data_IF_763593104773
#
_entry.id   IF_763593104773
#
_cell.length_a   1.000
_cell.length_b   1.000
_cell.length_c   1.000
_cell.angle_alpha   90.00
_cell.angle_beta   90.00
_cell.angle_gamma   90.00
#
_symmetry.space_group_name_H-M   'P 1'
#
loop_
_entity.id
_entity.type
_entity.pdbx_description
1 polymer ?
#
# COMPACT_ATOMS: atom_id res chain seq x y z
N UNK A 1 6.60 7.40 35.91
CA UNK A 1 6.62 8.78 35.67
C UNK A 1 6.01 9.64 36.40
N UNK A 2 6.60 11.16 36.80
CA UNK A 2 5.81 11.88 37.55
C UNK A 2 6.06 13.28 36.51
N UNK A 3 4.79 14.04 36.27
CA UNK A 3 4.59 15.08 35.76
C UNK A 3 4.92 15.97 36.79
N UNK A 4 6.23 17.29 36.57
CA UNK A 4 6.35 18.04 37.09
C UNK A 4 6.50 19.30 36.38
N UNK A 5 6.71 20.45 36.85
CA UNK A 5 6.74 21.40 36.21
C UNK A 5 8.30 21.74 35.36
N UNK A 6 8.42 22.74 34.71
CA UNK A 6 9.59 22.34 33.88
C UNK A 6 10.76 22.70 34.49
N UNK A 7 10.74 24.05 35.56
CA UNK A 7 11.93 24.13 36.33
C UNK A 7 12.30 22.81 37.66
N UNK A 8 11.14 22.18 38.08
CA UNK A 8 11.30 20.89 39.40
C UNK A 8 11.94 20.10 38.51
N UNK A 9 12.31 19.86 37.50
CA UNK A 9 12.62 18.73 36.55
C UNK A 9 14.51 19.01 36.46
N UNK A 10 15.04 19.88 37.09
CA UNK A 10 16.32 20.26 36.98
C UNK A 10 16.76 19.24 37.98
N UNK A 11 18.21 18.24 36.90
CA UNK A 11 18.68 17.10 38.09
C UNK A 11 18.24 16.01 37.86
N UNK A 12 16.95 15.42 36.74
CA UNK A 12 16.16 14.62 37.21
C UNK A 12 15.88 13.92 35.88
N UNK A 13 15.88 12.74 35.37
CA UNK A 13 16.02 12.34 33.91
C UNK A 13 14.71 12.45 33.68
N UNK A 14 14.54 12.65 31.82
CA UNK A 14 13.51 12.74 31.40
C UNK A 14 13.12 11.55 30.87
N UNK A 15 11.77 11.32 31.22
CA UNK A 15 10.97 10.31 31.20
C UNK A 15 10.44 9.65 29.52
N UNK A 16 10.30 10.97 28.94
CA UNK A 16 9.46 11.26 28.04
C UNK A 16 10.38 12.02 27.22
N UNK A 17 9.98 11.91 25.65
CA UNK A 17 10.31 13.23 24.48
C UNK A 17 9.54 14.34 24.77
N UNK A 18 10.72 14.85 24.54
CA UNK A 18 9.59 16.28 24.19
C UNK A 18 10.03 16.83 22.89
N UNK A 19 8.80 17.02 22.53
CA UNK A 19 8.73 17.23 20.89
C UNK A 19 8.41 19.04 20.93
N UNK A 20 9.31 19.51 19.65
CA UNK A 20 8.96 20.56 19.00
C UNK A 20 7.93 20.79 17.81
N UNK A 21 6.83 21.39 17.97
CA UNK A 21 5.90 21.40 16.99
C UNK A 21 5.72 22.44 16.11
N UNK A 22 6.10 22.79 14.71
CA UNK A 22 6.03 23.88 13.95
C UNK A 22 5.17 23.75 13.33
N UNK A 23 4.71 24.83 12.16
CA UNK A 23 3.66 24.38 11.22
C UNK A 23 4.62 23.78 10.32
N UNK A 24 5.54 23.30 9.60
CA UNK A 24 6.43 22.88 8.70
C UNK A 24 7.09 21.30 9.40
N UNK A 25 7.05 21.25 10.43
CA UNK A 25 7.90 20.19 11.02
C UNK A 25 7.64 19.92 12.79
N UNK A 26 8.21 18.37 12.97
CA UNK A 26 7.91 17.66 14.30
C UNK A 26 9.48 17.49 14.56
N UNK A 27 10.18 17.75 15.91
CA UNK A 27 11.13 17.80 15.79
C UNK A 27 11.48 17.00 17.51
N UNK A 28 12.15 16.50 18.03
CA UNK A 28 12.83 15.66 19.16
C UNK A 28 13.61 17.01 19.69
N UNK A 29 12.77 17.90 20.55
CA UNK A 29 13.46 18.54 21.63
C UNK A 29 14.33 18.67 22.94
N UNK A 30 14.46 17.28 23.18
CA UNK A 30 15.02 16.62 24.21
C UNK A 30 14.69 14.78 24.40
N UNK A 31 16.07 14.24 24.21
CA UNK A 31 15.13 13.08 24.26
C UNK A 31 15.06 12.06 25.35
N UNK A 32 14.06 11.25 25.71
CA UNK A 32 14.16 10.92 27.04
C UNK A 32 15.31 9.68 27.38
N UNK A 33 15.49 9.77 28.94
CA UNK A 33 16.75 9.52 29.34
C UNK A 33 17.59 10.50 29.63
N UNK A 34 17.52 11.87 29.27
CA UNK A 34 18.30 13.20 28.70
C UNK A 34 17.97 13.66 30.80
N UNK A 35 19.50 14.31 31.72
CA UNK A 35 19.46 14.68 32.59
C UNK A 35 19.17 16.12 32.34
N UNK A 36 18.13 16.82 32.90
CA UNK A 36 17.49 17.87 32.49
C UNK A 36 18.55 19.09 33.21
N UNK A 37 18.88 20.08 32.44
CA UNK A 37 19.72 21.05 32.96
C UNK A 37 19.15 22.40 33.00
N UNK A 38 19.71 23.54 33.78
CA UNK A 38 19.03 24.88 33.86
C UNK A 38 19.07 25.37 32.64
N UNK A 39 19.93 25.02 31.14
CA UNK A 39 19.61 25.65 30.54
C UNK A 39 18.75 25.02 29.20
N UNK A 40 18.33 23.66 29.83
CA UNK A 40 17.01 22.97 29.01
C UNK A 40 15.36 23.90 29.26
N UNK A 41 15.84 24.38 30.46
CA UNK A 41 14.32 25.11 31.11
C UNK A 41 13.90 26.07 30.03
N UNK A 42 15.16 26.99 29.65
CA UNK A 42 14.43 28.07 29.04
C UNK A 42 14.04 27.65 27.86
N UNK A 43 14.67 27.18 27.19
CA UNK A 43 14.52 26.16 26.10
C UNK A 43 13.38 25.51 26.04
N UNK A 44 12.74 24.71 26.65
CA UNK A 44 11.98 23.98 26.63
C UNK A 44 10.55 24.95 26.87
N UNK A 45 10.93 25.99 27.74
CA UNK A 45 9.59 27.26 27.20
C UNK A 45 9.62 27.73 26.80
N UNK A 46 10.45 28.19 25.67
CA UNK A 46 10.35 28.77 24.64
C UNK A 46 9.83 28.40 23.36
N UNK A 47 9.91 26.47 23.63
CA UNK A 47 8.98 25.70 22.34
C UNK A 47 7.45 25.45 23.58
N UNK A 48 7.19 26.10 24.35
CA UNK A 48 6.17 26.09 24.89
C UNK A 48 5.62 24.58 25.87
N UNK A 49 6.98 24.00 25.88
CA UNK A 49 6.90 23.17 27.10
C UNK A 49 7.17 23.29 28.64
N UNK A 50 6.23 23.52 29.24
CA UNK A 50 6.06 23.87 30.82
C UNK A 50 6.12 23.06 31.93
N UNK A 51 5.81 21.42 31.43
CA UNK A 51 5.74 20.69 32.10
C UNK A 51 6.17 19.43 31.23
N UNK A 52 7.06 18.40 31.93
CA UNK A 52 7.71 17.90 31.90
C UNK A 52 7.54 16.19 32.29
N UNK A 53 7.77 15.11 32.06
CA UNK A 53 7.83 13.57 32.89
C UNK A 53 9.15 13.32 33.20
N UNK A 54 9.09 13.03 34.09
CA UNK A 54 10.52 12.70 34.83
C UNK A 54 10.38 11.18 35.26
N UNK A 55 11.33 10.55 35.40
CA UNK A 55 11.30 9.16 35.61
C UNK A 55 10.79 9.31 37.66
N UNK A 56 10.20 7.49 37.83
CA UNK A 56 9.82 7.90 39.12
C UNK A 56 10.22 6.07 39.50
N UNK A 57 10.53 6.01 41.04
CA UNK A 57 11.01 4.88 41.35
C UNK A 57 9.32 4.00 41.61
N UNK A 58 9.46 2.84 40.79
CA UNK A 58 8.16 1.71 41.19
C UNK A 58 7.26 2.42 40.49
N UNK A 59 6.85 2.05 39.52
CA UNK A 59 5.46 2.12 38.42
C UNK A 59 5.46 0.61 37.89
N UNK A 60 3.90 0.16 38.38
CA UNK A 60 3.44 -1.14 37.24
C UNK A 60 3.18 -1.14 36.41
N UNK A 61 3.40 0.21 35.48
CA UNK A 61 3.03 0.24 34.01
C UNK A 61 4.08 -0.09 33.63
N UNK A 62 3.35 -0.39 32.48
CA UNK A 62 4.23 -0.86 31.05
C UNK A 62 4.22 0.76 30.06
N UNK A 63 5.20 1.15 29.42
CA UNK A 63 5.00 2.37 28.87
C UNK A 63 5.01 2.28 27.21
N UNK A 64 4.46 3.29 26.71
CA UNK A 64 3.92 2.95 24.76
C UNK A 64 4.96 2.40 23.84
N UNK A 65 6.41 2.90 24.31
CA UNK A 65 7.34 2.16 23.51
C UNK A 65 7.65 0.69 23.63
N UNK A 66 7.59 0.57 24.67
CA UNK A 66 7.28 -1.12 25.04
C UNK A 66 6.28 -1.93 24.99
N UNK A 67 4.85 -1.62 24.94
CA UNK A 67 3.58 -1.44 24.82
C UNK A 67 3.70 -1.79 23.31
N UNK A 68 4.42 -0.78 22.38
CA UNK A 68 4.09 -1.11 20.76
C UNK A 68 5.19 -1.91 20.12
N UNK A 69 6.38 -2.14 20.97
CA UNK A 69 7.33 -3.14 20.46
C UNK A 69 6.37 -4.80 21.03
N UNK A 70 6.14 -5.03 21.91
CA UNK A 70 5.65 -5.97 22.21
C UNK A 70 4.34 -6.26 22.09
N UNK A 71 3.38 -5.54 21.33
CA UNK A 71 2.05 -5.82 20.70
C UNK A 71 2.72 -5.97 19.22
N UNK A 72 3.71 -5.62 18.22
CA UNK A 72 4.30 -5.40 16.82
C UNK A 72 4.38 -6.84 16.57
N UNK A 73 5.85 -7.49 18.11
CA UNK A 73 6.00 -9.11 18.15
C UNK A 73 5.07 -9.81 18.30
N UNK A 74 4.14 -9.63 18.61
CA UNK A 74 2.97 -10.59 19.03
C UNK A 74 1.67 -10.62 17.60
N UNK A 75 1.51 -9.44 16.95
CA UNK A 75 1.06 -9.40 15.48
C UNK A 75 2.24 -10.09 14.02
N UNK A 76 3.23 -9.73 14.64
CA UNK A 76 4.30 -10.24 13.18
C UNK A 76 3.86 -11.90 13.11
N UNK A 77 3.72 -12.34 11.70
CA UNK A 77 4.24 -13.49 11.29
C UNK A 77 5.42 -14.16 10.39
N UNK A 78 5.03 -15.13 9.15
CA UNK A 78 6.14 -15.10 9.05
C UNK A 78 6.25 -14.55 7.26
N UNK A 79 5.25 -13.25 7.43
CA UNK A 79 4.97 -12.58 6.22
C UNK A 79 5.15 -11.54 6.34
N UNK A 80 5.13 -10.80 8.10
CA UNK A 80 5.55 -9.55 8.16
C UNK A 80 6.47 -9.86 9.63
N UNK A 81 7.02 -8.17 9.93
CA UNK A 81 8.05 -8.25 10.81
C UNK A 81 7.47 -6.79 11.35
N UNK A 82 8.21 -6.94 12.86
CA UNK A 82 8.09 -5.13 13.38
C UNK A 82 9.19 -4.89 13.17
N UNK A 83 8.52 -3.32 13.25
CA UNK A 83 9.76 -2.38 13.38
C UNK A 83 9.45 -0.97 14.41
N UNK A 84 10.28 -1.12 14.90
CA UNK A 84 9.93 0.24 16.38
C UNK A 84 10.37 1.63 15.67
N UNK A 85 8.86 2.55 15.68
CA UNK A 85 9.37 3.53 15.26
C UNK A 85 9.35 4.35 16.86
N UNK A 86 9.23 6.06 16.65
CA UNK A 86 9.59 7.10 17.46
C UNK A 86 7.99 7.43 18.20
N UNK A 87 7.85 7.86 19.52
CA UNK A 87 6.83 8.32 20.00
C UNK A 87 5.72 7.38 20.44
N UNK A 88 6.11 5.71 20.56
CA UNK A 88 5.21 4.96 21.04
C UNK A 88 4.94 4.41 19.94
N UNK A 89 4.99 4.50 18.46
CA UNK A 89 4.78 4.15 17.10
C UNK A 89 5.64 3.10 17.45
N UNK A 90 5.22 1.37 16.40
CA UNK A 90 6.00 0.40 16.11
C UNK A 90 4.94 0.50 14.53
N UNK A 91 5.59 -0.64 13.71
CA UNK A 91 5.04 -0.68 12.39
C UNK A 91 5.28 -1.79 12.31
N UNK A 92 4.15 -2.35 11.62
CA UNK A 92 4.40 -4.28 10.75
C UNK A 92 4.53 -3.79 8.87
N UNK A 93 5.95 -4.05 9.10
CA UNK A 93 6.64 -4.14 7.53
C UNK A 93 6.57 -5.64 6.69
N UNK A 94 6.34 -5.25 5.61
CA UNK A 94 6.38 -6.74 5.08
C UNK A 94 7.55 -7.68 4.60
N UNK A 95 8.05 -8.69 4.83
CA UNK A 95 8.97 -9.63 4.52
C UNK A 95 8.79 -10.31 2.96
N UNK A 96 7.87 -10.05 2.19
CA UNK A 96 7.89 -10.24 1.19
C UNK A 96 6.66 -10.12 0.30
N UNK A 97 6.99 -9.80 -1.22
CA UNK A 97 5.78 -9.17 -2.04
C UNK A 97 4.72 -9.86 -2.09
N UNK A 98 3.82 -9.26 -2.42
CA UNK A 98 2.20 -10.24 -2.17
C UNK A 98 1.18 -9.22 -2.05
N UNK A 99 -0.48 -9.45 -1.84
CA UNK A 99 -1.25 -8.88 -1.47
C UNK A 99 -1.49 -9.15 0.04
N UNK A 100 -2.29 -7.66 0.55
CA UNK A 100 -1.92 -7.90 1.91
C UNK A 100 -3.62 -8.39 2.50
N UNK A 101 -3.55 -9.48 3.45
CA UNK A 101 -4.53 -9.90 3.73
C UNK A 101 -4.96 -9.21 5.39
N UNK A 102 -6.34 -8.76 5.64
CA UNK A 102 -6.46 -8.13 7.08
C UNK A 102 -7.82 -9.12 7.54
N UNK A 103 -7.70 -9.46 8.63
CA UNK A 103 -8.41 -10.25 9.43
C UNK A 103 -9.71 -8.96 10.19
N UNK A 104 -10.55 -8.20 9.59
CA UNK A 104 -11.40 -7.41 9.62
C UNK A 104 -11.44 -7.58 11.19
N UNK A 105 -12.55 -8.74 11.77
CA UNK A 105 -12.94 -9.16 12.85
C UNK A 105 -12.13 -8.79 13.86
N UNK A 106 -11.10 -9.58 13.71
CA UNK A 106 -10.12 -9.36 14.78
C UNK A 106 -9.41 -8.24 15.05
N UNK A 107 -9.04 -7.58 13.89
CA UNK A 107 -8.73 -6.58 13.69
C UNK A 107 -9.82 -5.18 14.42
N UNK A 108 -10.82 -5.10 14.18
CA UNK A 108 -11.89 -4.48 14.71
C UNK A 108 -12.54 -5.41 16.38
N UNK A 109 -12.08 -5.95 16.74
CA UNK A 109 -12.13 -6.82 18.06
C UNK A 109 -11.12 -6.13 19.05
N UNK A 110 -9.76 -5.95 18.78
CA UNK A 110 -8.76 -5.22 19.38
C UNK A 110 -8.52 -4.07 19.32
N UNK A 111 -9.37 -3.04 18.55
CA UNK A 111 -9.09 -1.43 18.31
C UNK A 111 -10.57 -1.44 19.51
N UNK A 112 -11.09 -2.50 19.68
CA UNK A 112 -12.12 -2.06 20.98
C UNK A 112 -11.57 -2.03 22.48
N UNK A 113 -10.59 -2.21 22.58
CA UNK A 113 -9.39 -1.81 23.77
C UNK A 113 -9.17 -0.22 23.95
N UNK A 114 -8.89 0.44 22.98
CA UNK A 114 -8.30 1.95 23.21
C UNK A 114 -7.74 2.47 23.23
N UNK A 115 -6.64 1.62 23.95
CA UNK A 115 -5.28 1.78 24.71
C UNK A 115 -4.37 1.44 23.77
N UNK A 116 -4.87 0.74 22.88
CA UNK A 116 -3.60 0.54 21.69
C UNK A 116 -4.13 0.14 20.42
N UNK A 117 -4.12 0.70 19.64
CA UNK A 117 -4.91 0.73 17.86
C UNK A 117 -3.94 -0.02 16.84
N UNK A 118 -4.38 -1.17 16.69
CA UNK A 118 -4.05 -1.16 14.69
C UNK A 118 -4.72 -0.69 13.77
N UNK A 119 -3.71 0.29 13.09
CA UNK A 119 -4.13 0.82 11.92
C UNK A 119 -3.28 -0.29 10.65
N UNK A 120 -3.90 -0.89 9.39
CA UNK A 120 -4.02 -1.20 8.33
C UNK A 120 -4.09 -0.57 7.31
N UNK A 121 -3.54 -0.57 5.71
CA UNK A 121 -3.38 -0.35 4.57
C UNK A 121 -4.68 -1.18 4.17
N UNK A 122 -5.60 -0.77 2.96
CA UNK A 122 -6.62 -1.37 2.57
C UNK A 122 -6.29 -2.74 2.34
N UNK A 123 -6.90 -4.18 2.36
CA UNK A 123 -7.45 -4.85 2.12
C UNK A 123 -7.18 -5.41 0.78
N UNK A 124 -6.28 -6.61 0.34
CA UNK A 124 -6.24 -7.19 -1.15
C UNK A 124 -5.10 -6.13 -2.28
N UNK A 125 -4.76 -4.81 -1.37
CA UNK A 125 -3.94 -3.79 -1.83
C UNK A 125 -2.51 -5.09 -2.26
N UNK A 126 -1.44 -4.63 -3.20
CA UNK A 126 -0.43 -4.89 -3.35
C UNK A 126 0.62 -4.59 -2.82
N UNK A 127 1.70 -5.35 -2.00
CA UNK A 127 2.81 -4.32 -1.46
C UNK A 127 3.76 -5.17 -1.62
N UNK A 128 4.96 -4.51 -1.66
CA UNK A 128 6.33 -4.89 -1.68
C UNK A 128 7.35 -5.12 -0.55
N UNK A 129 8.07 -6.17 -0.88
CA UNK A 129 9.19 -6.39 0.15
C UNK A 129 9.61 -4.87 1.17
N UNK A 130 9.45 -4.88 2.30
CA UNK A 130 9.47 -3.86 3.45
C UNK A 130 8.61 -2.88 3.49
N UNK A 131 7.29 -3.13 2.55
CA UNK A 131 6.46 -1.86 3.13
C UNK A 131 5.82 -1.95 3.81
N UNK A 132 5.19 -0.83 4.90
CA UNK A 132 4.85 -0.28 5.84
C UNK A 132 3.09 -0.76 5.63
N UNK A 133 2.64 -2.28 6.30
CA UNK A 133 1.45 -2.82 5.85
C UNK A 133 0.65 -2.38 6.65
N UNK A 134 0.84 -2.05 8.31
CA UNK A 134 0.28 -1.49 9.66
C UNK A 134 1.46 -1.10 10.37
N UNK A 135 0.72 -0.24 11.44
CA UNK A 135 1.17 0.87 12.38
C UNK A 135 -0.09 0.17 13.81
N UNK A 136 1.12 0.13 14.88
CA UNK A 136 0.58 -0.16 16.10
C UNK A 136 0.87 1.43 16.94
N UNK A 137 -0.24 2.09 17.48
CA UNK A 137 -0.44 3.26 18.01
C UNK A 137 -0.94 3.12 19.54
N UNK A 138 0.01 3.69 20.61
CA UNK A 138 -0.59 3.58 21.78
C UNK A 138 -0.85 4.79 22.13
N UNK A 139 -1.82 4.98 22.90
CA UNK A 139 -3.44 6.43 23.18
C UNK A 139 -2.31 6.82 24.89
N UNK A 140 -2.46 6.41 25.75
CA UNK A 140 -1.81 6.53 26.69
C UNK A 140 -0.30 6.56 26.76
N UNK A 141 0.47 7.41 27.74
CA UNK A 141 1.96 7.24 27.73
C UNK A 141 2.27 6.42 28.39
N UNK A 142 1.41 4.90 29.19
CA UNK A 142 1.74 4.02 29.76
C UNK A 142 0.25 3.12 30.21
N UNK A 143 0.23 2.37 30.22
CA UNK A 143 -0.96 1.61 31.09
C UNK A 143 -0.54 0.38 31.87
N UNK A 144 -0.94 -0.47 33.00
CA UNK A 144 -1.15 -1.23 34.00
C UNK A 144 -0.50 -2.27 33.51
N UNK A 145 0.33 -2.84 34.01
CA UNK A 145 0.60 -4.46 33.66
C UNK A 145 -0.53 -5.52 33.54
N UNK A 146 -1.57 -5.46 33.85
CA UNK A 146 -2.88 -5.95 33.95
C UNK A 146 -3.47 -5.82 32.52
N UNK A 147 -3.52 -4.36 32.57
CA UNK A 147 -4.42 -3.88 30.95
C UNK A 147 -3.50 -4.45 29.71
N UNK A 148 -2.24 -4.08 29.77
CA UNK A 148 -0.99 -5.03 29.36
C UNK A 148 -1.22 -6.45 28.71
N UNK A 149 -1.46 -7.46 29.59
CA UNK A 149 -1.87 -8.66 29.56
C UNK A 149 -3.07 -9.08 29.00
N UNK A 150 -4.54 -7.78 28.77
CA UNK A 150 -4.97 -7.89 28.24
C UNK A 150 -5.31 -7.48 26.78
N UNK A 151 -4.54 -7.08 26.51
CA UNK A 151 -4.10 -6.14 25.18
C UNK A 151 -3.58 -6.96 24.21
N UNK A 152 -2.10 -7.73 24.68
CA UNK A 152 -1.77 -9.04 24.19
C UNK A 152 -2.35 -10.16 24.00
N UNK A 153 -3.52 -10.34 24.93
CA UNK A 153 -4.47 -11.67 24.58
C UNK A 153 -5.10 -11.61 23.60
N UNK A 154 -5.43 -9.89 23.00
CA UNK A 154 -6.22 -9.76 22.34
C UNK A 154 -5.65 -9.74 20.69
N UNK A 155 -3.86 -9.88 20.66
CA UNK A 155 -3.39 -9.44 19.63
C UNK A 155 -3.19 -10.99 19.48
N UNK A 156 -3.48 -11.14 17.92
CA UNK A 156 -2.99 -12.50 17.28
C UNK A 156 -2.34 -12.71 16.00
N UNK A 157 -1.35 -13.33 15.64
CA UNK A 157 -0.81 -13.66 13.90
C UNK A 157 -1.77 -13.64 13.40
N UNK A 158 -1.59 -12.93 12.05
CA UNK A 158 -2.22 -13.10 11.02
C UNK A 158 -3.75 -11.97 10.84
N UNK A 159 -3.48 -11.24 11.85
CA UNK A 159 -4.64 -10.46 11.88
C UNK A 159 -4.45 -9.41 10.33
N UNK A 160 -3.09 -8.95 10.61
CA UNK A 160 -2.19 -8.55 9.00
C UNK A 160 -0.93 -9.26 8.57
N UNK A 161 -1.42 -9.82 7.62
CA UNK A 161 -0.24 -10.66 7.00
C UNK A 161 -0.24 -10.41 4.98
N UNK A 162 1.11 -10.76 4.68
CA UNK A 162 1.27 -11.27 3.32
C UNK A 162 0.78 -12.24 2.87
N UNK A 163 -0.01 -12.15 1.71
CA UNK A 163 -0.11 -13.33 0.42
C UNK A 163 0.92 -13.12 -0.31
N UNK A 164 1.96 -14.08 -0.36
CA UNK A 164 2.98 -14.09 -1.69
C UNK A 164 2.50 -14.45 -2.87
N UNK A 165 2.72 -13.37 -3.73
CA UNK A 165 2.86 -13.85 -5.29
C UNK A 165 3.38 -15.22 -5.41
N UNK A 166 2.26 -16.06 -6.21
CA UNK A 166 2.73 -17.33 -6.59
C UNK A 166 3.44 -17.75 -8.08
N UNK A 167 3.21 -15.78 -8.84
CA UNK A 167 3.89 -16.16 -10.34
C UNK A 167 4.19 -15.22 -10.09
N UNK A 168 5.88 -15.31 -11.02
CA UNK A 168 6.71 -14.41 -11.31
C UNK A 168 7.41 -14.03 -12.47
N UNK A 169 7.04 -14.41 -13.65
CA UNK A 169 7.48 -14.18 -14.97
C UNK A 169 6.20 -13.78 -15.55
N UNK A 170 6.21 -12.45 -16.17
CA UNK A 170 5.66 -11.56 -17.36
C UNK A 170 5.89 -11.88 -18.12
N UNK A 171 5.00 -12.26 -19.43
CA UNK A 171 4.81 -11.79 -20.64
C UNK A 171 4.20 -10.43 -20.98
N UNK A 172 4.98 -9.88 -21.66
CA UNK A 172 4.35 -8.38 -21.64
C UNK A 172 4.07 -8.12 -23.65
N UNK A 173 2.83 -7.99 -23.88
CA UNK A 173 2.13 -7.25 -25.20
C UNK A 173 2.02 -6.06 -25.36
N UNK A 174 2.84 -5.30 -25.97
CA UNK A 174 2.59 -3.81 -26.54
C UNK A 174 1.82 -3.20 -27.71
N UNK A 175 0.54 -2.74 -28.14
CA UNK A 175 -0.33 -2.76 -29.15
C UNK A 175 -0.43 -1.42 -29.23
N UNK A 176 0.12 -1.14 -31.13
CA UNK A 176 -0.27 0.52 -31.12
C UNK A 176 0.66 0.40 -32.24
N UNK A 177 0.08 0.58 -33.61
CA UNK A 177 0.64 0.86 -34.91
C UNK A 177 1.46 1.95 -34.77
N UNK A 178 1.06 2.99 -34.10
CA UNK A 178 2.23 4.01 -34.23
C UNK A 178 3.57 3.91 -33.63
N UNK A 179 3.68 3.32 -32.29
CA UNK A 179 4.75 2.29 -32.12
C UNK A 179 5.34 1.69 -32.17
N UNK A 180 4.79 0.91 -32.87
CA UNK A 180 5.25 -0.40 -33.82
C UNK A 180 6.23 0.53 -35.33
N UNK A 181 5.45 1.24 -35.82
CA UNK A 181 6.14 2.33 -36.65
C UNK A 181 7.06 3.29 -36.42
N UNK A 182 7.53 3.09 -35.15
CA UNK A 182 8.33 4.07 -34.30
C UNK A 182 8.10 5.83 -34.65
N UNK A 183 6.54 6.08 -35.14
CA UNK A 183 5.96 7.26 -35.00
C UNK A 183 6.19 8.11 -33.51
N UNK A 184 5.85 6.81 -32.55
CA UNK A 184 6.09 7.82 -31.19
C UNK A 184 6.47 6.32 -30.25
N UNK A 185 7.06 6.94 -29.46
CA UNK A 185 8.07 6.61 -28.16
C UNK A 185 6.76 5.51 -27.22
N UNK A 186 7.58 3.78 -27.36
CA UNK A 186 7.07 3.28 -25.73
C UNK A 186 7.15 3.70 -24.65
N UNK A 187 6.06 4.28 -23.90
CA UNK A 187 6.11 4.90 -22.90
C UNK A 187 5.61 3.64 -21.87
N UNK A 188 5.12 2.74 -22.40
CA UNK A 188 4.27 1.44 -21.56
C UNK A 188 5.52 0.71 -20.68
N UNK A 189 6.16 0.20 -21.05
CA UNK A 189 7.00 -0.54 -21.26
C UNK A 189 7.99 -0.34 -19.79
N UNK A 190 8.49 1.02 -19.46
CA UNK A 190 8.67 1.42 -18.30
C UNK A 190 8.20 1.70 -17.29
N UNK A 191 6.82 1.56 -17.36
CA UNK A 191 5.47 1.74 -16.17
C UNK A 191 5.41 0.09 -15.53
N UNK A 192 4.72 -0.81 -16.59
CA UNK A 192 5.39 -2.09 -16.34
C UNK A 192 6.26 -2.77 -15.81
N UNK A 193 7.67 -2.52 -15.86
CA UNK A 193 9.18 -2.63 -15.71
C UNK A 193 9.00 -1.83 -14.24
N UNK A 194 9.11 -0.85 -13.93
CA UNK A 194 8.68 -0.55 -12.84
C UNK A 194 7.75 -1.38 -11.60
N UNK A 195 6.56 -1.63 -12.18
CA UNK A 195 5.66 -2.31 -10.89
C UNK A 195 6.35 -3.80 -10.92
N UNK A 196 6.89 -4.81 -12.38
CA UNK A 196 7.56 -5.69 -12.15
C UNK A 196 8.73 -5.82 -10.87
N UNK A 197 9.33 -4.61 -11.31
CA UNK A 197 10.79 -4.64 -10.25
C UNK A 197 10.53 -4.36 -8.51
N UNK A 198 8.98 -3.21 -8.36
CA UNK A 198 8.60 -3.59 -7.29
C UNK A 198 8.12 -4.94 -6.59
N UNK A 199 7.55 -5.63 -7.03
CA UNK A 199 6.62 -6.87 -7.07
C UNK A 199 7.23 -8.00 -7.11
N UNK A 200 9.17 -8.18 -7.35
CA UNK A 200 9.64 -9.17 -7.69
C UNK A 200 9.29 -10.16 -8.82
N UNK A 201 9.05 -9.51 -9.72
CA UNK A 201 8.51 -9.98 -11.11
C UNK A 201 9.62 -9.72 -11.94
N UNK A 202 9.64 -11.13 -13.28
CA UNK A 202 10.83 -10.95 -14.64
C UNK A 202 9.69 -10.37 -15.59
N UNK A 203 10.18 -9.50 -16.66
CA UNK A 203 9.49 -9.76 -18.08
C UNK A 203 10.62 -10.55 -18.45
N UNK A 204 9.87 -11.61 -18.94
CA UNK A 204 10.47 -12.97 -19.37
C UNK A 204 10.21 -12.86 -20.94
N UNK A 205 9.16 -11.71 -21.52
CA UNK A 205 9.08 -11.71 -22.98
C UNK A 205 8.32 -10.52 -23.49
N UNK A 206 8.77 -9.48 -23.82
CA UNK A 206 8.38 -8.56 -24.53
C UNK A 206 8.22 -8.26 -26.08
N UNK A 207 7.41 -7.85 -26.82
CA UNK A 207 6.93 -7.52 -28.31
C UNK A 207 6.00 -6.37 -28.08
N UNK A 208 6.48 -5.52 -29.17
CA UNK A 208 5.23 -4.30 -29.47
C UNK A 208 5.03 -4.90 -30.91
N UNK A 209 3.47 -4.83 -31.03
CA UNK A 209 2.85 -5.29 -32.37
C UNK A 209 1.79 -4.56 -32.58
N UNK A 210 1.67 -4.12 -34.44
CA UNK A 210 0.63 -3.40 -34.42
C UNK A 210 -0.92 -3.64 -33.76
N UNK A 211 -2.00 -3.04 -34.09
CA UNK A 211 -3.46 -3.37 -33.95
C UNK A 211 -3.73 -3.91 -34.82
N UNK A 212 -3.44 -5.23 -34.45
CA UNK A 212 -3.82 -6.63 -36.14
C UNK A 212 -4.03 -7.69 -34.74
N UNK A 213 -5.30 -8.30 -34.77
CA UNK A 213 -5.65 -9.34 -34.17
C UNK A 213 -4.85 -10.90 -34.02
N UNK A 214 -4.33 -10.77 -35.24
CA UNK A 214 -3.71 -11.89 -35.74
C UNK A 214 -2.17 -12.06 -34.96
N UNK A 215 -1.12 -10.81 -35.58
CA UNK A 215 -0.15 -10.79 -34.58
C UNK A 215 0.18 -9.96 -33.10
N UNK A 216 -1.33 -9.88 -32.45
CA UNK A 216 -1.41 -10.11 -31.25
C UNK A 216 -1.68 -11.36 -30.31
N UNK A 217 -2.63 -12.34 -31.39
CA UNK A 217 -2.51 -13.57 -31.33
C UNK A 217 -1.04 -14.45 -30.97
N UNK A 218 -0.29 -13.99 -32.11
CA UNK A 218 1.06 -14.74 -32.08
C UNK A 218 1.83 -14.08 -30.99
N UNK A 219 2.14 -12.94 -30.78
CA UNK A 219 2.88 -12.40 -29.64
C UNK A 219 2.52 -12.78 -28.61
N UNK A 220 1.06 -13.26 -27.71
CA UNK A 220 0.88 -13.82 -26.68
C UNK A 220 1.08 -15.43 -26.34
N UNK A 221 0.91 -16.06 -27.80
CA UNK A 221 1.96 -17.53 -27.91
C UNK A 221 3.15 -17.40 -27.59
N UNK A 222 3.56 -16.89 -28.03
CA UNK A 222 5.40 -16.61 -27.92
C UNK A 222 5.54 -15.78 -26.69
N UNK A 223 4.86 -15.24 -26.21
CA UNK A 223 4.83 -15.26 -24.55
C UNK A 223 4.92 -16.36 -23.52
N UNK A 224 3.88 -17.12 -23.96
CA UNK A 224 3.69 -18.07 -23.04
C UNK A 224 4.89 -19.13 -23.24
N UNK A 225 5.34 -19.68 -24.71
CA UNK A 225 6.57 -20.31 -25.09
C UNK A 225 7.73 -19.77 -24.53
N UNK A 226 7.97 -18.73 -24.32
CA UNK A 226 8.96 -18.01 -23.48
C UNK A 226 9.06 -18.33 -22.08
N UNK A 227 7.69 -18.57 -21.62
CA UNK A 227 7.93 -18.99 -19.85
C UNK A 227 6.81 -18.17 -19.59
N UNK A 228 6.18 -17.59 -20.04
CA UNK A 228 5.11 -16.37 -18.63
C UNK A 228 4.48 -16.91 -18.11
N UNK A 229 4.15 -16.83 -17.31
CA UNK A 229 3.50 -17.32 -16.01
C UNK A 229 2.08 -16.69 -15.94
N UNK A 230 2.21 -15.21 -16.14
CA UNK A 230 0.86 -14.50 -16.87
C UNK A 230 1.44 -13.36 -17.77
N UNK A 231 -0.02 -12.65 -18.52
CA UNK A 231 0.33 -11.94 -19.34
C UNK A 231 -0.40 -10.86 -19.52
N UNK A 232 0.39 -9.52 -19.67
CA UNK A 232 -0.31 -8.11 -19.65
C UNK A 232 -0.23 -7.98 -21.61
N UNK A 233 -1.50 -7.29 -21.84
CA UNK A 233 -1.42 -6.49 -23.26
C UNK A 233 -1.80 -4.94 -22.82
N UNK A 234 -1.02 -4.60 -23.16
CA UNK A 234 -1.14 -3.14 -23.49
C UNK A 234 -1.71 -2.24 -24.50
N UNK A 235 -2.68 -1.33 -24.56
CA UNK A 235 -3.02 -0.73 -25.89
C UNK A 235 -4.39 -1.31 -26.12
N UNK A 236 -5.13 -1.02 -27.46
CA UNK A 236 -6.04 -1.60 -28.17
C UNK A 236 -7.35 -1.94 -27.09
N UNK A 237 -7.34 -1.32 -26.28
CA UNK A 237 -9.12 -1.38 -24.65
C UNK A 237 -9.76 -0.40 -25.24
N UNK A 238 -10.11 0.61 -26.00
CA UNK A 238 -11.15 1.02 -25.83
C UNK A 238 -12.23 1.23 -26.94
N UNK A 239 -12.82 1.88 -27.14
CA UNK A 239 -14.41 2.13 -28.12
C UNK A 239 -13.76 2.14 -29.30
N UNK A 240 -12.81 3.04 -29.83
CA UNK A 240 -12.05 2.89 -31.14
C UNK A 240 -12.03 1.80 -31.86
N UNK A 241 -12.58 2.31 -33.36
CA UNK A 241 -12.53 1.09 -34.32
C UNK A 241 -11.20 0.18 -34.53
N UNK A 242 -10.20 0.86 -34.18
CA UNK A 242 -9.28 0.55 -34.29
C UNK A 242 -8.34 -0.56 -33.05
N UNK A 243 -9.56 -0.48 -32.00
CA UNK A 243 -9.57 -1.15 -30.52
C UNK A 243 -9.57 -2.63 -30.16
N UNK A 244 -8.42 -3.26 -30.66
CA UNK A 244 -9.24 -5.22 -31.30
C UNK A 244 -8.67 -5.61 -30.00
N UNK A 245 -7.85 -5.40 -28.95
CA UNK A 245 -7.58 -6.25 -27.96
C UNK A 245 -8.40 -7.06 -27.27
N UNK A 246 -9.76 -6.57 -26.58
CA UNK A 246 -11.09 -7.34 -26.56
C UNK A 246 -11.66 -8.23 -26.89
N UNK A 247 -11.21 -8.10 -28.38
CA UNK A 247 -11.59 -9.32 -29.21
C UNK A 247 -10.97 -10.23 -29.60
N UNK A 248 -9.65 -10.03 -29.87
CA UNK A 248 -8.69 -10.78 -29.84
C UNK A 248 -8.21 -11.43 -28.66
N UNK A 249 -8.65 -11.20 -27.25
CA UNK A 249 -8.75 -12.32 -26.52
C UNK A 249 -9.57 -12.68 -26.39
N UNK A 250 -11.04 -12.60 -26.83
CA UNK A 250 -11.98 -13.65 -27.17
C UNK A 250 -11.63 -14.83 -28.46
N UNK A 251 -11.20 -14.46 -29.56
CA UNK A 251 -10.54 -15.18 -30.53
C UNK A 251 -9.70 -16.36 -29.95
N UNK A 252 -9.03 -15.51 -28.94
CA UNK A 252 -7.73 -16.29 -28.36
C UNK A 252 -8.34 -18.08 -28.00
N UNK A 253 -9.87 -17.62 -27.58
CA UNK A 253 -10.15 -18.01 -26.50
C UNK A 253 -10.12 -18.50 -24.90
N UNK A 254 -10.21 -16.78 -24.57
CA UNK A 254 -9.54 -17.20 -23.40
C UNK A 254 -11.01 -16.82 -22.35
N UNK A 255 -11.28 -17.40 -21.35
CA UNK A 255 -12.54 -17.43 -20.59
C UNK A 255 -12.35 -15.92 -19.56
N UNK A 256 -12.97 -15.15 -20.67
CA UNK A 256 -13.08 -13.80 -19.28
C UNK A 256 -14.04 -13.61 -18.24
N UNK A 257 -12.81 -13.38 -17.12
CA UNK A 257 -13.54 -12.71 -16.13
C UNK A 257 -14.91 -11.34 -15.82
N UNK A 258 -13.83 -10.37 -16.47
CA UNK A 258 -14.86 -8.96 -16.39
C UNK A 258 -14.08 -8.16 -17.97
N UNK A 259 -14.59 -7.45 -18.51
CA UNK A 259 -14.30 -6.57 -19.27
C UNK A 259 -14.82 -5.14 -18.95
N UNK A 260 -14.00 -4.26 -18.24
CA UNK A 260 -14.26 -3.09 -17.73
C UNK A 260 -14.03 -3.85 -16.30
N UNK A 261 -14.14 -2.35 -15.39
CA UNK A 261 -13.87 -2.50 -14.08
C UNK A 261 -14.30 -1.27 -13.32
N UNK A 262 -14.94 -1.27 -11.88
CA UNK A 262 -15.45 0.05 -11.75
C UNK A 262 -14.03 0.73 -10.78
N UNK A 263 -13.34 0.97 -11.76
CA UNK A 263 -12.13 2.15 -10.93
C UNK A 263 -11.46 3.15 -11.65
N UNK A 264 -11.08 4.24 -11.00
CA UNK A 264 -10.21 4.85 -11.81
C UNK A 264 -9.08 5.55 -11.22
N UNK A 265 -8.15 5.08 -12.26
CA UNK A 265 -7.73 4.89 -13.78
C UNK A 265 -7.85 3.73 -13.84
N UNK A 266 -8.05 2.88 -15.66
CA UNK A 266 -8.10 2.12 -15.86
C UNK A 266 -9.47 1.28 -15.66
N UNK A 267 -10.64 2.22 -15.85
CA UNK A 267 -12.03 1.72 -15.90
C UNK A 267 -12.07 0.45 -17.51
N UNK A 268 -11.55 0.73 -18.56
CA UNK A 268 -11.40 -0.22 -19.54
C UNK A 268 -10.16 -1.33 -19.45
N UNK A 269 -10.09 -1.79 -18.77
CA UNK A 269 -9.50 -2.98 -18.11
C UNK A 269 -10.38 -4.47 -18.54
N UNK A 270 -9.57 -5.51 -19.16
CA UNK A 270 -10.28 -7.09 -19.37
C UNK A 270 -9.59 -7.82 -18.49
N UNK A 271 -10.15 -8.51 -17.83
CA UNK A 271 -9.53 -10.09 -16.61
C UNK A 271 -9.78 -11.10 -17.64
N UNK A 272 -8.75 -11.39 -17.73
CA UNK A 272 -9.26 -13.36 -18.30
C UNK A 272 -8.23 -14.47 -17.83
N UNK A 273 -8.75 -15.86 -18.46
CA UNK A 273 -8.01 -16.65 -18.30
C UNK A 273 -7.65 -17.35 -19.09
N UNK A 274 -6.36 -17.84 -19.81
CA UNK A 274 -6.04 -18.44 -21.00
C UNK A 274 -4.98 -19.67 -20.78
N UNK A 275 -5.54 -21.28 -20.98
CA UNK A 275 -4.73 -22.15 -21.08
C UNK A 275 -4.09 -22.19 -19.44
N UNK A 276 -4.87 -21.48 -18.30
CA UNK A 276 -4.79 -21.60 -17.11
C UNK A 276 -3.80 -20.24 -16.91
N UNK A 277 -3.10 -19.09 -17.62
CA UNK A 277 -2.36 -18.33 -17.28
C UNK A 277 -3.58 -16.94 -16.90
N UNK A 278 -3.43 -16.51 -16.21
CA UNK A 278 -3.80 -14.62 -15.94
C UNK A 278 -3.68 -13.77 -17.55
N UNK A 279 -4.39 -13.32 -18.07
CA UNK A 279 -4.19 -12.67 -19.42
C UNK A 279 -4.72 -11.34 -19.34
N UNK A 280 -4.19 -10.19 -18.96
CA UNK A 280 -4.72 -9.03 -18.81
C UNK A 280 -4.40 -7.78 -19.37
N UNK A 281 -5.69 -7.32 -20.14
CA UNK A 281 -5.73 -6.05 -21.22
C UNK A 281 -5.90 -4.66 -20.35
N UNK A 282 -5.38 -3.98 -20.33
CA UNK A 282 -5.43 -3.19 -19.95
C UNK A 282 -5.00 -1.58 -21.11
N UNK A 283 -5.76 -0.44 -20.72
CA UNK A 283 -5.92 0.74 -21.71
C UNK A 283 -4.52 1.60 -21.53
N UNK A 284 -3.75 2.08 -22.73
CA UNK A 284 -2.75 2.73 -22.90
C UNK A 284 -2.61 3.81 -22.34
N UNK A 285 -3.88 4.49 -22.33
CA UNK A 285 -4.30 6.17 -21.57
C UNK A 285 -4.08 5.84 -19.87
N UNK A 286 -5.12 4.68 -19.68
CA UNK A 286 -5.11 4.47 -18.23
C UNK A 286 -4.04 4.11 -17.51
N UNK A 287 -3.02 3.98 -18.02
CA UNK A 287 -1.70 3.14 -17.27
C UNK A 287 -0.93 4.28 -17.51
N UNK A 288 -0.99 5.69 -18.09
CA UNK A 288 -0.31 6.66 -18.28
C UNK A 288 -0.38 7.45 -17.41
N UNK A 289 -1.36 7.67 -16.63
CA UNK A 289 -2.01 8.39 -16.22
C UNK A 289 -2.15 8.43 -14.35
N UNK A 290 -1.52 7.29 -14.30
CA UNK A 290 -1.59 7.07 -12.69
C UNK A 290 -1.07 6.19 -12.46
N UNK A 291 0.59 6.51 -11.64
CA UNK A 291 1.15 5.14 -10.86
C UNK A 291 0.52 3.98 -10.15
N UNK A 292 -0.61 4.11 -9.82
CA UNK A 292 -1.50 3.15 -8.94
C UNK A 292 -2.46 3.36 -10.67
N UNK A 293 -3.00 1.92 -10.25
CA UNK A 293 -3.78 1.42 -11.49
C UNK A 293 -4.59 0.28 -11.28
N UNK A 294 -4.97 0.03 -12.32
CA UNK A 294 -5.53 -1.95 -12.64
C UNK A 294 -4.45 -2.96 -12.10
N UNK A 295 -3.34 -2.67 -12.90
CA UNK A 295 -2.37 -3.73 -12.13
C UNK A 295 -1.90 -4.20 -10.79
N UNK A 296 -2.09 -3.35 -10.54
CA UNK A 296 -2.28 -2.90 -8.59
C UNK A 296 -3.25 -3.83 -7.85
N UNK A 297 -3.87 -3.60 -8.64
CA UNK A 297 -5.24 -4.04 -7.64
C UNK A 297 -5.79 -5.26 -8.09
N UNK A 298 -5.89 -5.91 -9.39
CA UNK A 298 -6.19 -6.97 -10.15
C UNK A 298 -5.63 -7.99 -10.34
N UNK A 299 -4.40 -7.62 -11.28
CA UNK A 299 -3.79 -8.12 -11.74
C UNK A 299 -2.53 -9.04 -10.75
N UNK A 300 -2.15 -7.93 -9.62
CA UNK A 300 -1.83 -8.77 -8.21
C UNK A 300 -1.93 -9.98 -7.94
N UNK A 301 -3.29 -9.28 -7.60
CA UNK A 301 -4.37 -10.88 -7.18
C UNK A 301 -4.10 -12.27 -7.88
N UNK A 302 -4.08 -11.81 -9.30
CA UNK A 302 -3.98 -13.10 -10.39
C UNK A 302 -2.45 -13.64 -10.18
N UNK A 303 -1.71 -12.73 -9.77
CA UNK A 303 -0.10 -13.44 -9.58
C UNK A 303 -0.13 -14.08 -8.28
N UNK A 304 -0.86 -13.53 -7.68
CA UNK A 304 -1.01 -14.23 -6.21
C UNK A 304 -2.14 -15.53 -6.07
N UNK A 305 -2.21 -16.29 -6.89
CA UNK A 305 -3.52 -17.31 -7.47
C UNK A 305 -4.77 -17.26 -7.24
N UNK A 306 -5.18 -15.43 -6.62
CA UNK A 306 -6.79 -15.80 -6.58
C UNK A 306 -7.09 -15.13 -8.04
N UNK A 307 -8.51 -15.86 -8.10
CA UNK A 307 -9.30 -15.18 -9.62
C UNK A 307 -10.48 -14.29 -9.15
N UNK A 308 -10.49 -13.33 -8.74
CA UNK A 308 -11.12 -12.35 -8.45
C UNK A 308 -13.22 -12.62 -9.09
N UNK A 309 -14.04 -12.85 -8.06
CA UNK A 309 -15.50 -12.96 -8.48
C UNK A 309 -15.73 -12.22 -8.75
N UNK A 310 -16.90 -11.99 -9.60
CA UNK A 310 -17.61 -10.56 -10.40
C UNK A 310 -18.03 -9.59 -9.42
N UNK A 311 -18.69 -10.17 -8.12
CA UNK A 311 -19.05 -9.57 -6.96
C UNK A 311 -17.81 -8.53 -6.40
N UNK A 312 -17.13 -8.83 -6.48
CA UNK A 312 -15.65 -8.22 -5.88
C UNK A 312 -15.08 -7.51 -7.02
N UNK A 313 -14.97 -7.72 -7.75
CA UNK A 313 -14.79 -7.01 -8.85
C UNK A 313 -16.35 -5.99 -9.05
N UNK A 314 -16.97 -5.84 -8.92
CA UNK A 314 -18.33 -4.79 -8.58
C UNK A 314 -17.99 -4.18 -7.21
N UNK A 315 -17.72 -4.64 -6.29
CA UNK A 315 -16.94 -4.05 -4.78
C UNK A 315 -16.03 -2.84 -4.98
N UNK A 316 -15.42 -3.23 -6.00
CA UNK A 316 -14.19 -1.59 -6.21
C UNK A 316 -14.64 -0.74 -6.37
N UNK A 317 -16.43 -0.13 -6.91
CA UNK A 317 -16.87 0.64 -7.41
C UNK A 317 -16.68 1.67 -5.77
N UNK A 318 -17.23 0.95 -4.64
CA UNK A 318 -16.69 1.54 -3.32
C UNK A 318 -14.97 1.98 -3.47
N UNK A 319 -14.83 3.25 -3.31
CA UNK A 319 -13.54 3.38 -3.08
C UNK A 319 -12.66 3.48 -4.42
N UNK A 320 -13.06 2.75 -5.32
CA UNK A 320 -12.58 2.57 -6.80
C UNK A 320 -11.97 3.76 -7.49
N UNK A 321 -12.30 4.89 -6.86
CA UNK A 321 -11.69 6.38 -7.23
C UNK A 321 -10.16 6.92 -6.39
N UNK A 322 -9.27 6.74 -6.72
CA UNK A 322 -8.10 6.39 -6.55
C UNK A 322 -7.93 8.55 -6.26
N UNK A 323 -7.05 8.58 -5.16
CA UNK A 323 -6.24 10.48 -4.85
C UNK A 323 -5.60 10.76 -6.21
N UNK A 324 -4.72 9.94 -6.64
CA UNK A 324 -4.05 10.07 -7.62
C UNK A 324 -4.68 10.84 -9.34
N UNK A 325 -6.05 10.71 -8.98
CA UNK A 325 -6.43 10.50 -10.78
C UNK A 325 -6.81 11.80 -11.33
N UNK A 326 -5.89 12.42 -11.94
CA UNK A 326 -6.09 13.77 -12.54
C UNK A 326 -7.40 14.38 -13.46
N UNK A 327 -8.51 14.43 -13.13
CA UNK A 327 -9.53 14.90 -13.67
C UNK A 327 -9.50 15.89 -14.98
N UNK A 328 -8.25 16.27 -15.27
CA UNK A 328 -7.52 17.49 -16.19
C UNK A 328 -8.00 16.82 -17.13
N UNK A 329 -7.58 15.59 -17.31
CA UNK A 329 -7.28 14.54 -18.72
C UNK A 329 -8.25 13.83 -18.63
N UNK A 330 -9.51 13.96 -18.39
CA UNK A 330 -11.06 13.38 -18.51
C UNK A 330 -11.79 14.03 -19.56
N UNK A 331 -10.88 14.73 -20.61
CA UNK A 331 -11.72 15.33 -21.18
C UNK A 331 -13.37 16.10 -21.10
N UNK A 332 -13.51 16.45 -19.45
CA UNK A 332 -14.36 17.11 -18.79
C UNK A 332 -13.93 18.23 -18.46
N UNK A 333 -14.26 19.62 -18.84
CA UNK A 333 -13.87 20.99 -18.54
C UNK A 333 -14.88 20.71 -17.64
N UNK A 334 -15.06 20.69 -16.19
CA UNK A 334 -15.20 20.27 -14.63
C UNK A 334 -14.53 21.77 -14.66
N UNK A 335 -14.31 22.82 -14.60
CA UNK A 335 -14.00 23.84 -13.76
C UNK A 335 -14.34 23.60 -12.41
N UNK A 336 -13.60 23.48 -11.29
CA UNK A 336 -13.80 23.71 -9.92
C UNK A 336 -15.07 24.65 -9.64
N UNK A 337 -16.04 24.49 -9.62
CA UNK A 337 -17.33 25.30 -8.76
C UNK A 337 -17.14 24.60 -7.16
N UNK A 338 -16.01 25.40 -7.03
CA UNK A 338 -15.99 25.27 -5.02
C UNK A 338 -14.18 25.43 -4.61
N UNK A 339 -14.08 26.64 -4.45
CA UNK A 339 -12.94 26.32 -3.30
C UNK A 339 -13.31 25.62 -2.18
N UNK A 340 -12.92 24.09 -2.11
CA UNK A 340 -12.86 23.81 -1.10
C UNK A 340 -11.77 24.27 -0.26
N UNK A 341 -11.42 25.30 0.82
CA UNK A 341 -10.06 25.38 1.16
C UNK A 341 -10.11 24.32 2.30
N UNK A 342 -9.20 23.42 2.19
CA UNK A 342 -9.28 22.68 3.41
C UNK A 342 -8.64 23.59 4.67
N UNK A 343 -8.95 23.81 5.60
CA UNK A 343 -7.77 24.40 6.82
C UNK A 343 -7.24 23.31 7.51
#
# INVERSE_FOLDING_TARGET
>A
MKKVPTEDGVGKVLAYDTTLVTLRESSTLLERGHVITKADVAKLKDSGVYRVWIESKKDNLVYEWQISSEIAVALSDETTEPVQGKHGIAFLTSKVPGILKIDRKKLTDFNTNQSVLLISKSENLAVGMGEIVGAIDVVPLAISKGEMKKVVKLASRGMVSVKPFKLSKVGLVITGTEIYEKRKKDEYFGIVKRKCDKYGWKIVYKEIVPDDSEKEIQAIMKARESGAEAIIVTGGMSVDPTDQTPGTIRKLGARVLSYGIPMKPTTMTILSIWKGLPLFGISAGGIKYSEFNSIDVMFTRMMAGEIPTKREIAGLGYGGMFWNYDTSNSGTNLKNSGNVRTH
#
